data_IF_810599419742
#
_entry.id   IF_810599419742
#
_cell.length_a   1.000
_cell.length_b   1.000
_cell.length_c   1.000
_cell.angle_alpha   90.00
_cell.angle_beta   90.00
_cell.angle_gamma   90.00
#
_symmetry.space_group_name_H-M   'P 1'
#
loop_
_entity.id
_entity.type
_entity.pdbx_description
1 polymer ?
#
# COMPACT_ATOMS: atom_id res chain seq x y z
N UNK A 1 9.32 -40.96 13.65
CA UNK A 1 9.53 -40.29 12.82
C UNK A 1 10.58 -39.09 13.27
N UNK A 2 11.39 -37.98 12.93
CA UNK A 2 11.54 -36.07 13.24
C UNK A 2 9.91 -35.68 12.73
N UNK A 3 10.07 -34.97 13.33
CA UNK A 3 8.70 -33.80 13.12
C UNK A 3 9.18 -32.71 12.08
N UNK A 4 8.46 -32.87 11.20
CA UNK A 4 8.42 -32.14 9.40
C UNK A 4 8.57 -30.66 9.86
N UNK A 5 9.69 -30.08 8.87
CA UNK A 5 9.26 -28.67 9.06
C UNK A 5 8.45 -27.86 7.75
N UNK A 6 7.52 -26.75 8.88
CA UNK A 6 6.70 -26.20 8.22
C UNK A 6 7.59 -25.04 7.13
N UNK A 7 7.25 -24.93 6.07
CA UNK A 7 8.22 -23.76 5.20
C UNK A 7 7.34 -23.29 4.47
N UNK A 8 7.09 -21.60 4.18
CA UNK A 8 6.66 -20.91 3.69
C UNK A 8 7.16 -20.42 2.31
N UNK A 9 6.02 -20.89 1.14
CA UNK A 9 6.83 -20.80 0.08
C UNK A 9 6.07 -19.78 -0.91
N UNK A 10 6.50 -18.84 -1.61
CA UNK A 10 5.72 -18.05 -1.72
C UNK A 10 5.35 -17.06 -1.28
N UNK A 11 5.47 -16.18 -0.05
CA UNK A 11 4.84 -15.08 1.10
C UNK A 11 4.79 -14.01 0.07
N UNK A 12 3.46 -13.36 0.40
CA UNK A 12 3.17 -11.91 -0.01
C UNK A 12 4.01 -11.49 1.56
N UNK A 13 4.20 -10.46 0.71
CA UNK A 13 5.03 -9.61 1.21
C UNK A 13 4.20 -7.87 1.53
N UNK A 14 4.27 -7.31 2.26
CA UNK A 14 4.48 -5.79 2.81
C UNK A 14 5.69 -5.33 3.57
N UNK A 15 5.77 -3.92 3.23
CA UNK A 15 6.46 -3.10 4.01
C UNK A 15 5.90 -2.20 4.76
N UNK A 16 6.15 -1.74 6.08
CA UNK A 16 5.87 -1.07 7.16
C UNK A 16 6.99 -0.30 7.13
N UNK A 17 7.02 1.40 7.15
CA UNK A 17 8.08 2.36 7.34
C UNK A 17 7.45 3.71 8.37
N UNK A 18 8.43 4.41 9.33
CA UNK A 18 7.53 5.26 9.53
C UNK A 18 8.71 6.13 9.07
N UNK A 19 7.57 7.48 8.33
CA UNK A 19 8.41 8.68 8.09
C UNK A 19 9.29 9.24 8.49
N UNK A 20 9.65 8.93 9.89
CA UNK A 20 10.68 9.54 11.01
C UNK A 20 10.46 10.93 11.21
N UNK A 21 10.02 11.84 11.16
CA UNK A 21 9.57 13.08 11.38
C UNK A 21 7.95 13.55 12.00
N UNK A 22 7.76 14.64 12.51
CA UNK A 22 6.10 14.97 12.67
C UNK A 22 6.15 15.38 11.06
N UNK A 23 4.67 15.73 10.83
CA UNK A 23 4.10 16.40 9.53
C UNK A 23 4.34 17.97 9.97
N UNK A 24 4.62 19.06 9.03
CA UNK A 24 5.23 20.09 8.97
C UNK A 24 3.74 20.91 9.01
N UNK A 25 3.32 22.04 9.63
CA UNK A 25 2.13 23.10 9.35
C UNK A 25 1.57 23.19 7.67
N UNK A 26 2.24 23.43 7.21
CA UNK A 26 1.90 23.66 5.70
C UNK A 26 1.74 22.74 5.29
N UNK A 27 2.43 21.17 5.27
CA UNK A 27 1.67 19.98 5.22
C UNK A 27 0.38 19.88 5.55
N UNK A 28 0.54 19.91 6.58
CA UNK A 28 -0.95 19.85 7.75
C UNK A 28 -2.11 20.86 6.81
N UNK A 29 -1.89 21.80 6.76
CA UNK A 29 -2.85 22.75 6.45
C UNK A 29 -3.18 22.69 5.63
N UNK A 30 -2.47 22.12 4.32
CA UNK A 30 -2.81 21.58 3.22
C UNK A 30 -3.73 20.36 3.22
N UNK A 31 -2.97 19.50 3.62
CA UNK A 31 -3.63 18.31 3.36
C UNK A 31 -5.40 18.47 4.13
N UNK A 32 -5.66 19.17 5.08
CA UNK A 32 -6.87 19.48 5.53
C UNK A 32 -7.59 20.53 5.30
N UNK A 33 -7.36 21.42 4.40
CA UNK A 33 -8.06 22.09 3.57
C UNK A 33 -8.97 20.93 2.38
N UNK A 34 -8.54 19.97 2.18
CA UNK A 34 -9.66 19.19 1.04
C UNK A 34 -10.71 18.20 2.07
N UNK A 35 -11.04 18.90 3.41
CA UNK A 35 -11.55 18.02 4.23
C UNK A 35 -13.30 18.06 3.96
N UNK A 36 -13.51 19.20 3.33
CA UNK A 36 -14.87 19.24 3.30
C UNK A 36 -15.26 19.32 0.85
N UNK A 37 -14.02 19.15 0.61
CA UNK A 37 -14.16 18.91 -1.19
C UNK A 37 -13.88 17.48 -1.03
N UNK A 38 -14.54 15.98 -0.48
CA UNK A 38 -14.70 14.84 -0.42
C UNK A 38 -15.97 14.31 -1.25
N UNK A 39 -15.80 13.06 -1.75
CA UNK A 39 -16.61 12.59 -3.03
C UNK A 39 -18.15 12.31 -2.30
N UNK A 40 -18.96 11.57 -2.81
CA UNK A 40 -20.00 11.66 -2.00
C UNK A 40 -20.23 10.43 -1.33
N UNK A 41 -19.34 8.93 -1.19
CA UNK A 41 -18.94 8.29 -0.21
C UNK A 41 -18.65 8.67 1.12
N UNK A 42 -18.20 10.48 1.40
CA UNK A 42 -17.95 11.06 2.29
C UNK A 42 -16.41 10.72 3.03
N UNK A 43 -15.57 10.19 2.26
CA UNK A 43 -14.46 9.83 2.66
C UNK A 43 -13.51 10.54 1.94
N UNK A 44 -13.49 9.95 0.78
CA UNK A 44 -12.15 10.22 -0.31
C UNK A 44 -11.99 11.63 -0.89
N UNK A 45 -11.21 12.30 -1.10
CA UNK A 45 -11.16 13.29 -1.64
C UNK A 45 -11.27 13.23 -3.54
N UNK A 46 -12.09 14.25 -3.70
CA UNK A 46 -12.20 14.48 -5.28
C UNK A 46 -10.96 14.61 -5.97
N UNK A 47 -9.77 15.32 -5.62
CA UNK A 47 -8.46 15.06 -6.26
C UNK A 47 -8.24 14.06 -6.30
N UNK A 48 -7.38 13.59 -7.15
CA UNK A 48 -6.61 11.90 -7.06
C UNK A 48 -5.62 12.34 -7.39
N UNK A 49 -5.21 13.55 -7.08
CA UNK A 49 -3.20 14.01 -7.76
C UNK A 49 -2.91 14.84 -6.75
N UNK A 50 -3.24 14.46 -5.09
CA UNK A 50 -2.75 15.28 -4.20
C UNK A 50 -1.23 15.18 -3.86
N UNK A 51 -0.12 14.22 -4.08
CA UNK A 51 1.02 14.44 -3.87
C UNK A 51 1.60 15.27 -5.08
N UNK A 52 0.85 15.46 -6.25
CA UNK A 52 1.73 16.26 -7.10
C UNK A 52 1.54 18.35 -6.96
N UNK A 53 1.24 18.05 -5.94
CA UNK A 53 1.24 19.59 -4.88
C UNK A 53 2.72 19.72 -4.63
N UNK A 54 2.72 21.30 -5.03
CA UNK A 54 4.26 21.66 -4.00
C UNK A 54 4.67 21.51 -2.55
N UNK A 55 3.39 21.76 -1.78
CA UNK A 55 3.16 21.62 -0.22
C UNK A 55 3.44 20.11 0.07
N UNK A 56 3.28 19.40 -0.33
CA UNK A 56 2.97 17.99 -0.57
C UNK A 56 4.82 17.45 -1.26
N UNK A 57 5.74 17.77 -1.65
CA UNK A 57 7.13 17.68 -2.33
C UNK A 57 7.65 16.68 -1.63
N UNK A 58 8.07 16.99 -0.15
CA UNK A 58 8.80 16.00 0.62
C UNK A 58 8.46 14.80 1.25
N UNK A 59 6.74 14.78 1.21
CA UNK A 59 6.27 13.66 1.82
C UNK A 59 5.68 12.46 0.33
N UNK A 60 5.89 13.37 -0.72
CA UNK A 60 5.90 12.78 -2.64
C UNK A 60 6.88 12.57 -2.46
N UNK A 61 8.16 12.70 -1.90
CA UNK A 61 9.72 11.98 -2.37
C UNK A 61 9.92 11.09 -1.14
N UNK A 62 9.22 11.10 0.15
CA UNK A 62 9.36 9.79 1.44
C UNK A 62 8.61 8.81 0.40
N UNK A 63 7.50 8.76 -0.09
CA UNK A 63 6.29 7.89 -0.44
C UNK A 63 7.07 7.19 -1.63
N UNK A 64 7.50 8.01 -2.48
CA UNK A 64 8.31 7.33 -3.81
C UNK A 64 9.74 6.91 -3.22
N UNK A 65 10.72 7.16 -2.33
CA UNK A 65 11.95 6.10 -1.32
C UNK A 65 10.92 4.66 -0.97
N UNK A 66 10.29 4.94 -0.35
CA UNK A 66 9.41 3.85 0.19
C UNK A 66 9.54 3.00 -1.41
N UNK A 67 8.68 3.00 -2.31
CA UNK A 67 8.20 2.18 -3.33
C UNK A 67 9.64 1.84 -3.93
N UNK A 68 10.67 2.62 -4.28
CA UNK A 68 11.82 2.35 -4.59
C UNK A 68 12.32 1.09 -3.79
N UNK A 69 12.43 1.52 -2.45
CA UNK A 69 13.42 0.12 -1.60
C UNK A 69 12.39 -1.13 -1.59
N UNK A 70 10.78 -1.12 -1.89
CA UNK A 70 10.27 -2.12 -2.02
C UNK A 70 10.83 -2.65 -3.04
N UNK A 71 10.30 -1.59 -4.35
CA UNK A 71 11.01 -2.89 -5.52
C UNK A 71 12.79 -3.29 -5.54
N UNK A 72 13.17 -2.69 -4.77
CA UNK A 72 14.62 -2.58 -4.46
C UNK A 72 15.08 -4.30 -3.70
N UNK A 73 14.11 -4.45 -2.57
CA UNK A 73 14.05 -5.81 -1.61
C UNK A 73 13.52 -6.70 -1.68
N UNK A 74 12.20 -6.91 -2.55
CA UNK A 74 11.00 -7.75 -3.02
C UNK A 74 11.45 -8.31 -4.50
N UNK A 75 11.38 -7.76 -5.22
CA UNK A 75 11.48 -7.64 -6.88
C UNK A 75 13.19 -7.78 -7.39
N UNK A 76 13.85 -7.18 -6.30
CA UNK A 76 15.50 -7.38 -6.68
C UNK A 76 15.71 -7.46 -8.28
N UNK A 77 15.60 -6.12 -8.86
CA UNK A 77 15.74 -5.90 -10.26
C UNK A 77 16.84 -6.01 -10.54
N UNK A 78 17.64 -6.75 -11.77
CA UNK A 78 19.16 -6.71 -12.13
C UNK A 78 19.62 -5.76 -12.31
N UNK A 79 18.89 -4.78 -12.92
CA UNK A 79 19.42 -3.08 -13.51
C UNK A 79 18.61 -2.32 -12.77
N UNK A 80 18.47 -2.28 -11.59
CA UNK A 80 17.48 -0.73 -10.96
C UNK A 80 17.54 -0.20 -11.65
N UNK A 81 18.10 0.36 -12.22
CA UNK A 81 18.65 2.27 -12.82
C UNK A 81 17.69 2.10 -14.47
N UNK A 82 16.84 0.86 -14.60
CA UNK A 82 16.35 0.49 -15.96
C UNK A 82 15.08 1.04 -15.60
N UNK A 83 13.90 0.56 -13.98
CA UNK A 83 12.99 0.78 -13.74
C UNK A 83 12.73 1.18 -12.53
N UNK A 84 11.68 1.80 -12.47
CA UNK A 84 11.15 2.12 -11.28
C UNK A 84 9.53 2.24 -11.03
N UNK A 85 9.64 2.70 -9.73
CA UNK A 85 7.66 2.26 -9.42
C UNK A 85 7.19 4.08 -9.79
N UNK A 86 6.87 4.95 -10.32
CA UNK A 86 5.80 5.86 -9.95
C UNK A 86 4.62 6.02 -9.42
N UNK A 87 4.59 7.20 -9.04
CA UNK A 87 3.00 7.22 -8.32
C UNK A 87 2.49 8.21 -9.50
N UNK A 88 1.19 7.33 -9.55
CA UNK A 88 0.24 7.73 -10.70
C UNK A 88 -0.82 8.09 -10.24
N UNK A 89 -1.89 7.92 -8.79
CA UNK A 89 -2.52 8.56 -8.44
C UNK A 89 -2.66 8.78 -6.66
N UNK A 90 -2.95 9.64 -6.03
CA UNK A 90 -2.66 9.91 -4.78
C UNK A 90 -4.03 10.81 -4.11
N UNK A 91 -4.63 10.28 -3.01
CA UNK A 91 -5.72 10.92 -2.46
C UNK A 91 -6.04 11.25 -1.21
N UNK A 92 -6.69 12.00 -0.43
CA UNK A 92 -6.88 11.70 0.66
C UNK A 92 -7.70 10.94 1.48
N UNK A 93 -8.24 10.27 2.56
CA UNK A 93 -9.05 9.47 2.93
C UNK A 93 -9.67 10.43 4.30
N UNK A 94 -10.76 10.89 4.68
CA UNK A 94 -11.30 11.46 6.04
C UNK A 94 -12.23 10.65 6.35
N UNK A 95 -11.72 9.71 7.61
CA UNK A 95 -12.81 8.64 7.95
C UNK A 95 -13.42 9.22 9.54
N UNK A 96 -14.36 9.24 9.84
CA UNK A 96 -14.91 9.31 11.78
C UNK A 96 -15.31 7.98 12.19
N UNK A 97 -15.11 8.05 13.51
CA UNK A 97 -16.11 7.29 14.14
C UNK A 97 -16.86 6.32 13.51
N UNK A 98 -16.75 5.35 13.73
CA UNK A 98 -18.02 4.21 12.93
C UNK A 98 -18.08 3.58 11.24
N UNK A 99 -16.86 4.79 10.75
CA UNK A 99 -17.18 4.02 9.47
C UNK A 99 -15.66 3.36 9.33
N UNK A 100 -15.92 2.85 8.18
CA UNK A 100 -15.03 1.03 7.73
C UNK A 100 -14.62 1.24 6.18
N UNK A 101 -14.05 0.41 5.92
CA UNK A 101 -13.81 0.54 4.59
C UNK A 101 -13.90 -0.93 4.09
N UNK A 102 -14.57 -1.19 2.90
CA UNK A 102 -15.02 -2.57 2.48
C UNK A 102 -13.58 -3.58 2.06
N UNK A 103 -13.53 -4.76 1.78
CA UNK A 103 -12.37 -5.44 1.62
C UNK A 103 -12.13 -5.05 -0.28
N UNK A 104 -11.29 -4.56 -0.62
CA UNK A 104 -10.75 -4.25 -1.63
C UNK A 104 -9.73 -4.75 -2.26
N UNK A 105 -9.20 -4.27 -3.67
CA UNK A 105 -8.00 -4.55 -4.46
C UNK A 105 -7.82 -3.17 -5.15
N UNK A 106 -6.60 -2.49 -5.81
CA UNK A 106 -6.88 -1.17 -6.61
C UNK A 106 -6.04 -2.47 -8.01
N UNK A 107 -7.02 -1.58 -9.00
CA UNK A 107 -6.96 -1.87 -10.24
C UNK A 107 -6.15 -1.26 -10.75
N UNK A 108 -5.52 -1.53 -12.42
CA UNK A 108 -4.25 -0.74 -12.98
C UNK A 108 -3.38 -0.14 -12.30
N UNK A 109 -2.89 -0.46 -11.01
CA UNK A 109 -1.86 -0.50 -10.17
C UNK A 109 -0.72 -1.75 -10.21
N UNK A 110 0.24 -1.68 -9.32
CA UNK A 110 1.36 -2.67 -9.04
C UNK A 110 1.52 -2.74 -7.62
N UNK A 111 2.13 -1.27 -6.89
CA UNK A 111 2.20 -1.08 -5.84
C UNK A 111 1.19 -0.29 -5.18
N UNK A 112 0.39 -0.35 -3.91
CA UNK A 112 0.09 0.98 -3.37
C UNK A 112 0.56 0.89 -1.86
N UNK A 113 0.47 2.31 -1.71
CA UNK A 113 0.90 2.55 -0.39
C UNK A 113 -0.46 3.31 0.23
N UNK A 114 -0.07 3.54 2.21
CA UNK A 114 -1.03 4.18 2.43
C UNK A 114 0.03 4.66 3.73
N UNK A 115 0.33 6.17 3.76
CA UNK A 115 0.78 7.20 4.71
C UNK A 115 -0.43 7.69 5.67
N UNK A 116 -0.40 6.98 7.01
CA UNK A 116 -1.05 7.37 8.24
C UNK A 116 -0.48 8.91 8.34
N UNK A 117 -2.03 10.07 8.61
CA UNK A 117 -1.54 11.07 8.65
C UNK A 117 -2.08 11.77 10.37
N UNK A 118 -3.02 11.52 10.64
CA UNK A 118 -4.05 11.02 11.77
C UNK A 118 -4.54 9.75 12.30
N UNK A 119 -3.67 8.98 13.08
CA UNK A 119 -4.32 7.32 13.30
C UNK A 119 -3.52 6.95 14.79
N UNK A 120 -4.25 7.49 15.65
CA UNK A 120 -4.14 7.29 17.06
C UNK A 120 -4.27 5.66 17.38
N UNK A 121 -3.38 4.74 16.96
CA UNK A 121 -3.49 3.15 17.16
C UNK A 121 -4.82 2.60 16.29
N UNK A 122 -4.30 2.59 14.84
CA UNK A 122 -5.38 2.37 14.06
C UNK A 122 -5.19 1.09 13.01
N UNK A 123 -5.90 0.37 12.67
CA UNK A 123 -5.80 -1.02 11.70
C UNK A 123 -5.57 -1.17 10.23
N UNK A 124 -5.03 -1.90 9.66
CA UNK A 124 -4.95 -1.87 8.40
C UNK A 124 -5.66 -3.74 8.17
N UNK A 125 -6.59 -4.38 7.57
CA UNK A 125 -6.67 -5.94 7.84
C UNK A 125 -5.88 -6.13 6.69
N UNK A 126 -5.36 -7.03 6.19
CA UNK A 126 -5.20 -7.49 4.82
C UNK A 126 -5.50 -9.07 4.84
N UNK A 127 -6.09 -9.68 3.66
CA UNK A 127 -6.96 -10.70 3.63
C UNK A 127 -6.27 -11.49 2.63
N UNK A 128 -6.11 -13.01 3.23
CA UNK A 128 -5.48 -13.69 1.55
C UNK A 128 -6.44 -14.16 1.05
N UNK A 129 -6.49 -13.84 -0.20
CA UNK A 129 -7.02 -14.60 -1.76
C UNK A 129 -7.23 -15.79 -1.20
N UNK A 130 -8.94 -15.69 -1.82
CA UNK A 130 -9.70 -17.00 -1.51
C UNK A 130 -9.02 -17.99 -2.43
N UNK A 131 -8.30 -19.45 -2.07
CA UNK A 131 -7.43 -20.83 -2.58
C UNK A 131 -8.56 -21.31 -3.44
N UNK A 132 -10.39 -21.38 -3.04
CA UNK A 132 -11.34 -21.83 -3.07
C UNK A 132 -11.44 -22.96 -2.59
N UNK A 133 -10.54 -23.31 -1.32
CA UNK A 133 -10.52 -24.21 -0.48
C UNK A 133 -11.86 -24.32 0.17
N UNK A 134 -12.52 -25.44 -0.04
CA UNK A 134 -14.02 -25.24 0.93
C UNK A 134 -14.14 -25.83 2.31
N UNK A 135 -12.97 -25.88 2.58
CA UNK A 135 -12.35 -26.83 3.88
C UNK A 135 -13.04 -25.32 5.28
N UNK A 136 -13.49 -25.64 6.05
CA UNK A 136 -13.22 -24.87 7.63
C UNK A 136 -12.94 -26.04 8.91
N UNK A 137 -11.38 -25.48 8.69
CA UNK A 137 -10.86 -26.19 10.24
C UNK A 137 -10.60 -25.09 11.06
N UNK A 138 -11.31 -25.83 12.04
CA UNK A 138 -10.95 -24.99 13.69
C UNK A 138 -9.66 -25.19 13.80
N UNK A 139 -9.02 -24.37 14.26
CA UNK A 139 -7.79 -24.30 14.82
C UNK A 139 -7.69 -23.53 16.54
N UNK A 140 -6.41 -24.27 16.97
CA UNK A 140 -6.27 -23.91 18.39
C UNK A 140 -6.00 -22.62 18.21
N UNK A 141 -5.21 -22.29 17.71
CA UNK A 141 -4.25 -20.62 17.27
C UNK A 141 -4.48 -19.95 15.63
N UNK A 142 -4.41 -18.90 15.59
CA UNK A 142 -3.72 -18.44 14.57
C UNK A 142 -2.17 -17.97 14.62
N UNK A 143 -1.43 -19.15 13.46
CA UNK A 143 -0.58 -18.91 12.81
C UNK A 143 -0.40 -18.02 11.24
N UNK A 144 0.65 -17.62 10.75
CA UNK A 144 0.70 -17.13 9.71
C UNK A 144 0.08 -18.11 8.26
N UNK A 145 0.61 -19.63 8.53
CA UNK A 145 -0.16 -20.36 7.66
C UNK A 145 -1.44 -20.74 7.82
N UNK A 146 -2.33 -20.33 8.79
CA UNK A 146 -4.09 -20.45 8.96
C UNK A 146 -4.68 -19.64 8.95
N UNK A 147 -4.16 -18.34 9.16
CA UNK A 147 -4.63 -16.95 8.88
C UNK A 147 -5.70 -16.63 7.91
N UNK A 148 -6.81 -16.12 7.92
CA UNK A 148 -7.51 -15.91 6.54
C UNK A 148 -6.91 -14.17 6.48
N UNK A 149 -7.45 -13.49 7.43
CA UNK A 149 -7.69 -11.93 7.86
C UNK A 149 -6.05 -11.43 9.27
N UNK A 150 -5.32 -10.69 8.60
CA UNK A 150 -4.12 -10.56 9.38
C UNK A 150 -4.33 -9.17 9.09
N UNK A 151 -4.50 -8.86 10.76
CA UNK A 151 -4.49 -7.32 11.38
C UNK A 151 -3.25 -6.95 11.42
N UNK A 152 -2.93 -5.21 10.56
CA UNK A 152 -2.00 -4.74 10.77
C UNK A 152 -2.03 -3.66 11.66
N UNK A 153 -1.28 -3.34 12.66
CA UNK A 153 -1.82 -2.39 13.70
C UNK A 153 -0.59 -1.11 13.39
N UNK A 154 -1.23 0.02 12.95
CA UNK A 154 -0.43 1.29 12.40
C UNK A 154 -0.63 2.69 13.39
N UNK A 155 0.44 3.51 12.71
CA UNK A 155 0.06 5.19 13.65
C UNK A 155 0.31 6.02 12.89
N UNK A 156 0.25 7.08 13.46
CA UNK A 156 0.42 8.19 12.74
C UNK A 156 1.87 8.14 12.08
N UNK A 157 2.24 8.65 11.19
CA UNK A 157 3.25 8.98 10.72
C UNK A 157 4.09 7.28 9.77
N UNK A 158 3.30 6.29 9.79
CA UNK A 158 3.44 4.97 9.16
C UNK A 158 2.97 4.73 8.01
N UNK A 159 3.88 4.44 7.18
CA UNK A 159 3.69 4.54 5.36
C UNK A 159 3.93 2.96 5.03
N UNK A 160 2.62 2.09 4.87
CA UNK A 160 2.71 1.00 4.36
C UNK A 160 2.65 0.18 2.63
N UNK A 161 3.04 -0.24 2.46
CA UNK A 161 3.57 -0.73 0.57
C UNK A 161 3.29 -1.89 1.06
N UNK A 162 2.33 -1.89 -0.23
CA UNK A 162 1.52 -3.69 -0.86
C UNK A 162 1.59 -3.31 -1.75
N UNK A 163 1.42 -5.19 -2.31
CA UNK A 163 0.42 -5.42 -4.02
C UNK A 163 -0.48 -4.84 -3.87
N UNK A 164 -0.77 -4.14 -5.20
CA UNK A 164 -2.25 -3.72 -5.80
C UNK A 164 -3.25 -4.66 -5.40
N UNK A 165 -3.16 -6.06 -5.80
CA UNK A 165 -3.94 -7.39 -5.83
C UNK A 165 -4.39 -8.03 -4.48
N UNK A 166 -3.75 -7.49 -3.87
CA UNK A 166 -3.87 -7.92 -1.95
C UNK A 166 -4.56 -7.10 -1.44
N UNK A 167 -6.20 -8.14 -1.49
CA UNK A 167 -7.18 -7.65 -0.84
C UNK A 167 -7.04 -7.46 1.11
N UNK A 168 -7.48 -6.02 1.07
CA UNK A 168 -7.25 -5.38 2.54
C UNK A 168 -8.50 -4.38 2.58
N UNK A 169 -9.09 -4.41 4.18
CA UNK A 169 -9.65 -3.25 4.38
C UNK A 169 -9.67 -2.51 5.71
N UNK A 170 -10.60 -1.70 5.84
CA UNK A 170 -10.14 -1.03 7.52
C UNK A 170 -11.60 -1.60 8.29
N UNK A 171 -11.31 -1.86 9.21
CA UNK A 171 -12.39 -2.50 10.10
C UNK A 171 -12.81 -1.32 10.76
N UNK A 172 -14.09 -1.18 11.16
CA UNK A 172 -14.95 -0.16 11.86
C UNK A 172 -13.98 0.44 12.98
N UNK A 173 -13.92 2.07 12.56
CA UNK A 173 -12.88 3.31 12.96
C UNK A 173 -13.49 3.34 15.07
N UNK A 174 -12.53 3.25 15.74
CA UNK A 174 -12.77 3.55 16.97
C UNK A 174 -12.31 4.88 17.62
N UNK A 175 -11.64 5.71 17.11
CA UNK A 175 -11.45 6.78 16.93
C UNK A 175 -12.13 8.05 16.20
N UNK A 176 -12.41 9.18 17.34
CA UNK A 176 -13.05 10.26 16.69
C UNK A 176 -12.43 10.68 15.11
N UNK A 177 -11.48 10.51 14.16
CA UNK A 177 -10.95 10.86 13.39
C UNK A 177 -9.71 9.82 12.80
N UNK A 178 -9.74 10.13 11.54
CA UNK A 178 -8.57 8.88 11.11
C UNK A 178 -8.41 9.54 9.63
N UNK A 179 -7.19 10.16 9.61
CA UNK A 179 -6.73 11.00 8.20
C UNK A 179 -6.14 9.54 7.70
N UNK A 180 -6.01 9.37 6.02
CA UNK A 180 -4.65 8.50 5.59
C UNK A 180 -4.82 9.22 4.25
N UNK A 181 -3.60 9.22 3.92
CA UNK A 181 -2.82 9.38 2.31
C UNK A 181 -3.01 8.13 1.58
N UNK A 182 -3.29 7.76 0.57
CA UNK A 182 -3.42 6.56 0.17
C UNK A 182 -2.79 7.01 -1.59
N UNK A 183 -2.52 5.81 -2.05
CA UNK A 183 -1.78 6.49 -3.50
C UNK A 183 -1.25 5.20 -3.91
N UNK A 184 -1.60 5.14 -5.34
CA UNK A 184 -1.25 3.92 -6.42
C UNK A 184 0.51 3.90 -6.97
N UNK A 185 0.75 3.10 -7.82
CA UNK A 185 2.10 2.86 -9.04
C UNK A 185 1.44 2.25 -9.82
N UNK A 186 2.82 2.45 -10.91
CA UNK A 186 3.01 1.61 -11.89
C UNK A 186 4.38 1.56 -12.14
N UNK A 187 4.78 0.85 -12.93
CA UNK A 187 6.22 1.02 -12.96
C UNK A 187 6.08 1.80 -14.52
N UNK A 188 7.63 2.28 -13.83
CA UNK A 188 8.06 3.12 -15.21
C UNK A 188 9.27 2.58 -15.67
N UNK A 189 10.12 2.81 -16.83
CA UNK A 189 11.31 2.20 -17.40
C UNK A 189 10.81 0.73 -18.60
N UNK A 190 11.74 0.08 -18.20
CA UNK A 190 11.80 -1.18 -19.05
C UNK A 190 11.57 -2.44 -18.44
N UNK A 191 10.66 -3.50 -18.08
CA UNK A 191 10.28 -4.24 -17.47
C UNK A 191 10.80 -6.06 -18.49
N UNK A 192 11.05 -7.07 -17.89
CA UNK A 192 11.35 -8.70 -18.80
C UNK A 192 12.98 -8.48 -18.66
N UNK A 193 13.25 -9.37 -19.72
CA UNK A 193 14.47 -9.82 -20.33
C UNK A 193 15.04 -8.90 -21.09
N UNK A 194 16.20 -8.23 -20.72
CA UNK A 194 16.70 -7.06 -21.24
C UNK A 194 18.35 -7.62 -21.45
N UNK A 195 18.47 -8.94 -21.00
CA UNK A 195 19.86 -9.48 -21.42
C UNK A 195 19.50 -11.24 -21.57
N UNK A 196 20.50 -12.17 -21.70
CA UNK A 196 20.21 -13.58 -21.72
C UNK A 196 19.31 -13.49 -23.37
N UNK A 197 18.97 -15.03 -23.54
CA UNK A 197 18.68 -16.01 -24.78
C UNK A 197 17.07 -15.92 -24.99
N UNK A 198 16.58 -14.91 -23.64
CA UNK A 198 15.41 -14.48 -23.95
C UNK A 198 14.90 -12.85 -24.68
N UNK A 199 16.40 -12.38 -24.52
CA UNK A 199 16.50 -10.56 -24.95
C UNK A 199 15.26 -10.18 -26.42
N UNK A 200 14.62 -9.35 -25.72
CA UNK A 200 14.37 -8.83 -27.04
C UNK A 200 12.63 -9.27 -27.11
N UNK A 201 12.59 -10.57 -26.60
CA UNK A 201 11.15 -10.98 -27.00
C UNK A 201 9.91 -10.48 -26.05
N UNK A 202 10.50 -10.47 -24.76
CA UNK A 202 9.68 -10.34 -23.53
C UNK A 202 10.02 -9.37 -22.85
N UNK A 203 10.17 -7.86 -23.18
CA UNK A 203 10.54 -7.16 -23.04
C UNK A 203 9.25 -5.72 -22.80
N UNK A 204 8.83 -4.71 -21.93
CA UNK A 204 7.75 -4.03 -22.04
C UNK A 204 8.80 -2.49 -21.82
N UNK A 205 8.63 -1.62 -22.54
CA UNK A 205 9.24 0.05 -22.58
C UNK A 205 7.70 0.44 -21.57
N UNK A 206 7.45 0.89 -20.82
CA UNK A 206 6.55 2.11 -19.87
C UNK A 206 7.20 3.46 -19.34
N UNK A 207 6.80 4.06 -20.08
CA UNK A 207 6.92 5.41 -19.78
C UNK A 207 5.31 6.26 -19.54
N UNK A 208 5.34 6.25 -18.10
CA UNK A 208 4.48 7.22 -17.52
C UNK A 208 4.82 8.61 -17.54
N UNK A 209 4.10 9.49 -18.13
CA UNK A 209 3.91 11.00 -18.20
C UNK A 209 4.08 11.77 -16.87
#
# INVERSE_FOLDING_TARGET
MKQGQVIPIFPTTITITNIGRDFEQDEMSYMMSFKDHVRDNGSNTKDIYILEQPELADIKALCHKALQDYLRQVYNPINPDHIEMKITHSWLNFSRREQFHYKHTHHNSILCGVLYIDAAKDTIVFTKADSGDNWQIQSKEETPFNMHDVPISVSTGDLVIFPSNLTHSVPTIKTERRISLAFNSFFNGTIGFIEGPMKGINYLKINIP
#
